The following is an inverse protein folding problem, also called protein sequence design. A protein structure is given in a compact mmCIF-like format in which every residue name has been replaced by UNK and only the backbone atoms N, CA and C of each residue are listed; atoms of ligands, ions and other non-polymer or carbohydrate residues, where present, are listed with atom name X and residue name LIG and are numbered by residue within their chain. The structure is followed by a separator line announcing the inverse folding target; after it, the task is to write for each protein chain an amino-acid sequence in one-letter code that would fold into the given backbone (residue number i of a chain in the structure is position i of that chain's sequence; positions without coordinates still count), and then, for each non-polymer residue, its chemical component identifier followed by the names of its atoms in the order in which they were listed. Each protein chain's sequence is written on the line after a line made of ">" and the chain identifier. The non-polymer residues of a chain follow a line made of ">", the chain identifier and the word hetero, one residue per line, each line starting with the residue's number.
data_IF_753665010543
#
_entry.id   IF_753665010543
#
_cell.length_a   1.000
_cell.length_b   1.000
_cell.length_c   1.000
_cell.angle_alpha   90.00
_cell.angle_beta   90.00
_cell.angle_gamma   90.00
#
_symmetry.space_group_name_H-M   'P 1'
#
loop_
_entity.id
_entity.type
_entity.pdbx_description
1 polymer ?
#
# COMPACT_ATOMS: atom_id res chain seq x y z
N UNK A 1 -16.13 29.67 -27.98
CA UNK A 1 -14.99 30.24 -27.91
C UNK A 1 -15.65 31.46 -28.53
N UNK A 2 -15.63 32.60 -27.76
CA UNK A 2 -15.75 33.83 -28.48
C UNK A 2 -15.03 34.18 -29.59
N UNK A 3 -15.68 34.13 -30.96
CA UNK A 3 -14.71 34.77 -31.83
C UNK A 3 -14.93 36.05 -31.66
N UNK A 4 -13.80 36.76 -31.04
CA UNK A 4 -13.66 38.14 -30.65
C UNK A 4 -13.29 38.97 -32.10
N UNK A 5 -15.08 39.14 -32.89
CA UNK A 5 -14.97 40.38 -34.17
C UNK A 5 -14.71 41.28 -33.03
N UNK A 6 -12.92 41.82 -33.42
CA UNK A 6 -12.94 43.14 -33.19
C UNK A 6 -13.35 44.42 -33.40
N UNK A 7 -14.39 44.99 -32.96
CA UNK A 7 -14.82 46.26 -33.10
C UNK A 7 -14.30 47.24 -34.13
N UNK A 8 -14.58 47.00 -35.44
CA UNK A 8 -14.29 48.04 -35.97
C UNK A 8 -15.11 49.26 -36.30
N UNK A 9 -14.27 49.75 -35.51
CA UNK A 9 -15.45 51.93 -35.78
C UNK A 9 -14.56 52.39 -36.71
N UNK A 10 -13.44 52.06 -37.16
CA UNK A 10 -13.12 52.89 -38.55
C UNK A 10 -12.40 51.63 -39.26
N UNK A 11 -11.80 50.15 -40.07
CA UNK A 11 -11.71 49.05 -40.40
C UNK A 11 -9.98 48.98 -39.94
N UNK A 12 -9.80 49.78 -38.79
CA UNK A 12 -8.45 49.29 -38.22
C UNK A 12 -8.93 48.58 -36.96
N UNK A 13 -7.92 47.88 -36.66
CA UNK A 13 -7.70 46.40 -35.83
C UNK A 13 -6.12 46.65 -34.92
N UNK A 14 -6.18 46.46 -33.45
CA UNK A 14 -5.16 45.61 -33.08
C UNK A 14 -4.57 44.54 -33.05
N UNK A 15 -3.72 44.06 -33.49
CA UNK A 15 -3.36 42.42 -32.91
C UNK A 15 -2.13 42.57 -31.80
N UNK A 16 -2.34 41.87 -30.88
CA UNK A 16 -1.45 42.14 -29.44
C UNK A 16 -0.45 40.91 -29.80
N UNK A 17 0.81 40.87 -29.30
CA UNK A 17 1.93 40.03 -29.76
C UNK A 17 1.87 38.22 -29.16
N UNK A 18 0.88 38.18 -28.33
CA UNK A 18 0.14 37.08 -28.37
C UNK A 18 -0.75 36.11 -29.41
N UNK A 19 -1.22 37.27 -30.42
CA UNK A 19 -1.78 36.82 -31.25
C UNK A 19 -1.13 36.85 -32.65
N UNK A 20 -1.76 35.73 -33.37
CA UNK A 20 -1.90 35.78 -34.94
C UNK A 20 -3.11 35.55 -35.25
N UNK A 21 -3.64 36.08 -36.90
CA UNK A 21 -4.75 35.90 -37.25
C UNK A 21 -4.35 35.36 -38.56
N UNK A 22 -5.50 35.19 -39.59
CA UNK A 22 -6.25 34.62 -40.63
C UNK A 22 -6.93 36.00 -41.06
N UNK A 23 -6.42 36.36 -42.29
CA UNK A 23 -7.78 37.20 -42.97
C UNK A 23 -8.91 37.01 -43.87
N UNK A 24 -9.91 36.77 -44.50
CA UNK A 24 -10.73 36.11 -44.88
C UNK A 24 -11.51 37.92 -45.47
N UNK A 25 -11.30 37.19 -46.73
CA UNK A 25 -11.78 38.21 -47.74
C UNK A 25 -13.30 37.64 -48.61
N UNK A 26 -14.10 37.90 -48.10
CA UNK A 26 -15.81 37.17 -48.72
C UNK A 26 -15.37 35.78 -48.66
N UNK A 27 -15.22 35.53 -47.33
CA UNK A 27 -15.55 33.66 -47.35
C UNK A 27 -13.71 32.95 -47.89
N UNK A 28 -12.71 33.85 -48.79
CA UNK A 28 -12.06 33.59 -49.42
C UNK A 28 -9.77 33.80 -48.32
N UNK A 29 -9.50 32.86 -47.90
CA UNK A 29 -8.34 32.86 -47.39
C UNK A 29 -7.33 34.02 -47.85
N UNK A 30 -6.96 34.97 -47.60
CA UNK A 30 -6.44 36.22 -48.00
C UNK A 30 -5.07 36.09 -47.87
N UNK A 31 -4.69 35.97 -46.38
CA UNK A 31 -3.21 35.92 -45.87
C UNK A 31 -3.21 36.11 -44.34
N UNK A 32 -2.18 35.88 -44.02
CA UNK A 32 -1.99 35.92 -42.41
C UNK A 32 -1.46 37.32 -41.58
N UNK A 33 -2.25 37.26 -40.56
CA UNK A 33 -2.17 38.80 -40.33
C UNK A 33 -1.04 38.87 -39.09
N UNK A 34 -0.12 39.22 -39.20
CA UNK A 34 1.09 39.40 -38.43
C UNK A 34 0.51 40.55 -36.99
N UNK A 35 1.47 40.72 -35.52
CA UNK A 35 0.75 41.49 -34.68
C UNK A 35 1.23 42.68 -34.71
N UNK A 36 0.61 43.86 -34.26
CA UNK A 36 0.36 45.14 -34.80
C UNK A 36 -0.92 46.14 -35.08
N UNK A 37 -0.45 46.96 -35.74
CA UNK A 37 -1.60 47.81 -36.27
C UNK A 37 -2.01 47.41 -37.41
N UNK A 38 -3.47 46.37 -37.86
CA UNK A 38 -3.68 46.37 -39.08
C UNK A 38 -4.98 47.15 -39.71
N UNK A 39 -5.52 47.09 -40.88
CA UNK A 39 -6.39 47.80 -41.95
C UNK A 39 -7.22 46.79 -42.37
N UNK A 40 -8.28 46.58 -41.71
CA UNK A 40 -9.26 45.44 -42.77
C UNK A 40 -10.74 46.50 -43.05
N UNK A 41 -10.78 46.12 -44.54
CA UNK A 41 -11.99 47.02 -45.06
C UNK A 41 -13.61 46.34 -44.46
N UNK A 42 -14.32 46.85 -43.31
CA UNK A 42 -15.32 46.64 -42.93
C UNK A 42 -16.41 45.95 -43.84
N UNK A 43 -17.00 44.97 -43.15
CA UNK A 43 -18.08 44.22 -44.41
C UNK A 43 -17.47 43.42 -45.07
N UNK A 44 -16.23 43.43 -45.94
CA UNK A 44 -15.77 42.43 -47.13
C UNK A 44 -14.91 41.88 -46.11
N UNK A 45 -13.87 42.28 -45.56
CA UNK A 45 -12.94 41.45 -44.61
C UNK A 45 -13.01 40.93 -43.50
N UNK A 46 -12.79 40.25 -42.70
CA UNK A 46 -13.12 39.28 -41.22
C UNK A 46 -11.81 39.12 -41.07
N UNK A 47 -11.17 39.36 -40.14
CA UNK A 47 -9.73 39.19 -39.16
C UNK A 47 -10.08 38.09 -38.16
N UNK A 48 -9.80 37.08 -38.03
CA UNK A 48 -10.06 35.95 -37.06
C UNK A 48 -8.74 35.38 -36.25
N UNK A 49 -8.65 35.90 -35.07
CA UNK A 49 -7.53 35.63 -33.74
C UNK A 49 -7.32 34.81 -33.43
N UNK A 50 -6.23 33.90 -33.02
CA UNK A 50 -6.00 32.82 -32.37
C UNK A 50 -4.32 33.57 -31.46
N UNK A 51 -4.54 32.41 -30.31
CA UNK A 51 -3.20 32.90 -29.63
C UNK A 51 -2.48 32.09 -29.86
N UNK A 52 -0.85 32.44 -30.17
CA UNK A 52 0.24 31.73 -30.58
C UNK A 52 1.22 31.12 -29.32
N UNK A 53 0.81 31.41 -27.87
CA UNK A 53 1.18 31.19 -26.78
C UNK A 53 0.71 29.90 -26.49
N UNK A 54 1.61 28.76 -25.89
CA UNK A 54 1.50 27.79 -24.93
C UNK A 54 -0.29 28.04 -24.34
N UNK A 55 -1.20 27.32 -25.21
CA UNK A 55 -2.56 27.12 -24.10
C UNK A 55 -2.75 26.18 -23.41
N UNK A 56 -3.04 26.05 -22.25
CA UNK A 56 -3.17 25.11 -21.27
C UNK A 56 -5.08 24.94 -21.43
N UNK A 57 -5.35 23.20 -21.26
CA UNK A 57 -6.61 22.71 -21.66
C UNK A 57 -7.23 21.69 -21.11
N UNK A 58 -7.98 21.73 -20.18
CA UNK A 58 -8.17 20.71 -18.80
C UNK A 58 -8.47 19.74 -19.80
N UNK A 59 -8.22 18.34 -19.49
CA UNK A 59 -9.30 17.63 -19.63
C UNK A 59 -10.44 17.05 -18.80
N UNK A 60 -11.66 16.70 -18.57
CA UNK A 60 -12.70 16.40 -17.85
C UNK A 60 -11.81 14.87 -17.49
N UNK A 61 -12.61 14.70 -16.40
CA UNK A 61 -12.21 12.97 -16.00
C UNK A 61 -13.33 12.39 -16.41
N UNK A 62 -12.46 11.24 -16.82
CA UNK A 62 -12.98 9.47 -17.71
C UNK A 62 -12.65 8.74 -17.04
N UNK A 63 -13.46 7.90 -16.84
CA UNK A 63 -13.43 6.54 -15.95
C UNK A 63 -13.13 5.70 -17.58
N UNK A 64 -12.06 4.75 -17.35
CA UNK A 64 -11.49 4.17 -18.13
C UNK A 64 -11.07 3.08 -17.54
N UNK A 65 -11.63 1.46 -18.39
CA UNK A 65 -10.89 0.10 -18.22
C UNK A 65 -9.34 -0.17 -18.30
N UNK A 66 -9.09 -0.35 -17.55
CA UNK A 66 -7.39 -1.19 -17.60
C UNK A 66 -7.40 -2.12 -18.31
N UNK A 67 -6.45 -2.88 -18.46
CA UNK A 67 -6.55 -4.52 -18.75
C UNK A 67 -6.24 -5.25 -17.44
N UNK A 68 -6.98 -6.43 -17.40
CA UNK A 68 -6.61 -6.55 -15.75
C UNK A 68 -8.52 -6.36 -15.09
N UNK A 69 -9.42 -5.63 -16.30
CA UNK A 69 -10.78 -5.54 -15.69
C UNK A 69 -10.85 -4.22 -14.41
N UNK A 70 -10.19 -3.47 -13.68
CA UNK A 70 -10.09 -2.54 -13.37
C UNK A 70 -10.38 -1.34 -13.77
N UNK A 71 -11.55 -0.22 -13.72
CA UNK A 71 -11.91 1.03 -13.60
C UNK A 71 -10.96 1.88 -12.68
N UNK A 72 -10.67 2.83 -13.76
CA UNK A 72 -9.73 3.92 -13.22
C UNK A 72 -10.44 5.48 -13.35
N UNK A 73 -10.24 6.22 -13.12
CA UNK A 73 -11.22 7.45 -13.36
C UNK A 73 -9.86 8.24 -13.47
N UNK A 74 -9.62 9.28 -14.50
CA UNK A 74 -8.12 9.70 -15.26
C UNK A 74 -8.46 10.91 -15.40
N UNK A 75 -8.19 12.37 -15.23
CA UNK A 75 -8.01 13.46 -15.36
C UNK A 75 -6.41 14.14 -15.78
N UNK A 76 -6.50 15.15 -16.41
CA UNK A 76 -5.19 15.54 -17.18
C UNK A 76 -5.50 17.11 -17.61
N UNK A 77 -3.91 17.81 -18.20
CA UNK A 77 -4.01 18.81 -18.48
C UNK A 77 -3.04 18.34 -19.90
N UNK A 78 -3.89 19.30 -21.02
CA UNK A 78 -2.95 19.12 -22.24
C UNK A 78 -2.86 21.08 -22.16
N UNK A 79 -1.22 20.88 -22.90
CA UNK A 79 -0.67 21.98 -23.02
C UNK A 79 0.11 21.83 -24.53
N UNK A 80 -0.35 23.08 -25.57
CA UNK A 80 -0.45 22.94 -26.89
C UNK A 80 -0.08 24.24 -27.41
N UNK A 81 0.52 24.33 -28.54
CA UNK A 81 1.04 25.75 -29.51
C UNK A 81 0.17 25.81 -30.74
N UNK A 82 -0.42 26.82 -30.78
CA UNK A 82 -0.85 26.68 -32.54
C UNK A 82 0.35 27.53 -33.31
N UNK A 83 1.03 26.79 -34.42
CA UNK A 83 2.02 27.26 -34.87
C UNK A 83 1.16 27.68 -35.94
N UNK A 84 0.22 27.18 -36.83
CA UNK A 84 -0.10 27.60 -38.11
C UNK A 84 -1.26 28.19 -37.99
N UNK A 85 -1.86 28.99 -38.01
CA UNK A 85 -2.98 29.49 -37.87
C UNK A 85 -4.04 29.42 -38.74
N UNK A 86 -3.36 29.20 -40.29
CA UNK A 86 -4.19 29.10 -41.11
C UNK A 86 -5.06 27.68 -41.19
N UNK A 87 -4.29 26.83 -40.71
CA UNK A 87 -4.49 25.31 -41.00
C UNK A 87 -5.57 25.12 -39.90
N UNK A 88 -5.11 25.60 -38.14
CA UNK A 88 -5.95 25.27 -37.21
C UNK A 88 -7.54 26.26 -36.92
N UNK A 89 -7.43 27.25 -37.94
CA UNK A 89 -8.65 27.68 -37.80
C UNK A 89 -9.69 26.99 -39.46
N UNK A 90 -8.82 27.29 -40.21
CA UNK A 90 -9.54 26.54 -41.63
C UNK A 90 -10.32 25.45 -41.72
N UNK A 91 -9.15 24.14 -41.07
CA UNK A 91 -9.11 22.69 -41.65
C UNK A 91 -10.20 21.87 -40.04
N UNK A 92 -10.52 22.53 -39.28
CA UNK A 92 -11.13 22.48 -38.11
C UNK A 92 -12.22 23.32 -37.41
N UNK A 93 -13.35 22.85 -37.30
CA UNK A 93 -14.05 24.23 -36.57
C UNK A 93 -14.30 24.59 -35.54
N UNK A 94 -13.52 23.58 -34.75
CA UNK A 94 -13.47 23.92 -33.22
C UNK A 94 -11.69 22.99 -32.86
N UNK A 95 -10.58 23.36 -33.46
CA UNK A 95 -9.56 22.70 -32.71
C UNK A 95 -9.56 22.55 -31.35
N UNK A 96 -9.87 23.41 -30.51
CA UNK A 96 -9.98 23.12 -28.93
C UNK A 96 -10.58 22.09 -28.42
N UNK A 97 -11.94 21.90 -29.06
CA UNK A 97 -12.95 20.50 -28.89
C UNK A 97 -12.19 19.42 -29.82
N UNK A 98 -12.17 19.05 -30.42
CA UNK A 98 -11.84 18.66 -31.61
C UNK A 98 -10.28 18.30 -31.04
N UNK A 99 -9.24 18.55 -30.42
CA UNK A 99 -7.94 18.12 -29.48
C UNK A 99 -8.41 17.67 -27.96
N UNK A 100 -9.02 18.06 -27.56
CA UNK A 100 -10.11 17.49 -26.16
C UNK A 100 -10.52 16.41 -26.30
N UNK A 101 -11.24 15.90 -27.86
CA UNK A 101 -11.71 14.68 -27.79
C UNK A 101 -10.59 13.92 -28.50
N UNK A 102 -9.51 14.06 -29.14
CA UNK A 102 -8.98 13.11 -29.61
C UNK A 102 -7.99 12.62 -28.59
N UNK A 103 -7.52 14.02 -27.84
CA UNK A 103 -6.52 13.62 -26.02
C UNK A 103 -7.52 12.46 -25.44
N UNK A 104 -8.82 12.55 -24.78
CA UNK A 104 -9.59 11.57 -24.38
C UNK A 104 -9.64 10.16 -25.49
N UNK A 105 -9.54 10.12 -26.07
CA UNK A 105 -10.01 8.89 -27.01
C UNK A 105 -8.75 8.15 -26.76
N UNK A 106 -7.44 9.22 -27.29
CA UNK A 106 -6.19 8.54 -27.31
C UNK A 106 -5.47 7.53 -25.70
N UNK A 107 -5.86 8.48 -24.67
CA UNK A 107 -5.46 8.52 -23.44
C UNK A 107 -6.52 6.83 -22.86
N UNK A 108 -7.64 6.55 -23.72
CA UNK A 108 -8.43 5.34 -23.50
C UNK A 108 -7.71 4.50 -24.44
N UNK A 109 -7.47 4.83 -25.12
CA UNK A 109 -6.98 3.75 -26.05
C UNK A 109 -5.66 3.08 -25.42
N UNK A 110 -4.67 3.79 -24.69
CA UNK A 110 -3.30 3.70 -24.72
C UNK A 110 -3.59 2.64 -23.46
N UNK A 111 -4.40 3.15 -22.19
CA UNK A 111 -4.33 3.31 -21.24
C UNK A 111 -5.01 1.85 -21.24
N UNK A 112 -6.09 1.34 -21.84
CA UNK A 112 -6.79 0.18 -21.87
C UNK A 112 -5.86 -1.22 -22.08
N UNK A 113 -4.71 -0.70 -22.74
CA UNK A 113 -4.21 -2.08 -23.23
C UNK A 113 -2.89 -1.98 -22.02
N UNK A 114 -2.65 -1.05 -20.86
CA UNK A 114 -1.44 -0.92 -20.25
C UNK A 114 -2.20 -1.27 -18.29
N UNK A 115 -1.60 -2.24 -17.62
CA UNK A 115 -1.93 -2.78 -16.04
C UNK A 115 -1.68 -1.42 -15.05
N UNK A 116 -2.62 -1.70 -14.61
CA UNK A 116 -2.74 -0.71 -12.59
C UNK A 116 -0.69 -0.28 -12.50
N UNK A 117 -0.23 -1.31 -12.09
CA UNK A 117 1.04 -1.81 -11.99
C UNK A 117 2.14 -0.37 -13.08
N UNK A 118 1.79 -0.66 -14.14
CA UNK A 118 2.34 0.43 -15.12
C UNK A 118 2.27 1.87 -15.54
N UNK A 119 0.62 1.83 -15.39
CA UNK A 119 0.17 3.33 -15.19
C UNK A 119 0.81 3.84 -13.69
N UNK A 120 0.96 2.95 -12.68
CA UNK A 120 1.88 3.60 -11.09
C UNK A 120 2.95 3.71 -11.78
N UNK A 121 3.89 3.24 -12.36
CA UNK A 121 5.19 3.06 -12.65
C UNK A 121 5.80 3.72 -13.01
N UNK A 122 4.72 4.24 -14.19
CA UNK A 122 5.86 4.34 -15.87
C UNK A 122 4.97 5.45 -16.25
N UNK A 123 4.38 6.65 -15.39
CA UNK A 123 3.40 7.83 -16.20
C UNK A 123 4.45 8.66 -17.15
N UNK A 124 5.54 8.71 -17.01
CA UNK A 124 6.48 9.54 -17.81
C UNK A 124 6.58 8.81 -19.68
N UNK A 125 6.82 7.38 -19.59
CA UNK A 125 6.72 6.38 -20.76
C UNK A 125 4.97 6.32 -21.27
N UNK A 126 4.05 6.53 -21.10
CA UNK A 126 2.75 5.98 -21.06
C UNK A 126 2.34 7.74 -21.67
N UNK A 127 3.16 8.72 -20.99
CA UNK A 127 2.40 10.15 -21.91
C UNK A 127 3.34 10.46 -22.89
N UNK A 128 4.49 10.06 -23.07
CA UNK A 128 5.19 10.33 -24.05
C UNK A 128 4.88 9.32 -25.54
N UNK A 129 4.23 8.18 -25.21
CA UNK A 129 2.98 7.31 -26.00
C UNK A 129 2.06 8.63 -26.49
N UNK A 130 1.63 8.50 -25.81
CA UNK A 130 0.23 9.50 -25.87
C UNK A 130 0.40 10.66 -26.39
N UNK A 131 1.52 11.12 -26.50
CA UNK A 131 1.75 12.39 -27.21
C UNK A 131 2.40 12.42 -28.65
N UNK A 132 3.06 10.90 -28.93
CA UNK A 132 3.09 11.10 -29.99
C UNK A 132 1.98 10.67 -31.28
N UNK A 133 0.72 9.86 -30.61
CA UNK A 133 -0.29 9.18 -31.16
C UNK A 133 -1.16 10.68 -31.51
N UNK A 134 -0.90 11.83 -30.42
CA UNK A 134 -1.75 13.19 -30.61
C UNK A 134 -1.17 14.34 -31.58
N UNK A 135 0.64 14.08 -31.20
CA UNK A 135 1.60 15.02 -32.64
C UNK A 135 0.89 14.54 -33.80
N UNK A 136 0.99 13.52 -34.26
CA UNK A 136 0.87 12.75 -35.31
C UNK A 136 -0.66 13.79 -35.72
N UNK A 137 -1.85 13.59 -35.39
CA UNK A 137 -2.88 13.77 -36.20
C UNK A 137 -2.95 15.19 -35.81
N UNK A 138 -2.65 16.32 -34.92
CA UNK A 138 -2.70 17.72 -34.59
C UNK A 138 -1.95 17.99 -35.25
N UNK A 139 -0.66 17.92 -35.58
CA UNK A 139 0.37 18.27 -36.95
C UNK A 139 -0.55 18.64 -38.02
N UNK A 140 -1.44 17.94 -38.79
CA UNK A 140 -2.42 18.60 -39.81
C UNK A 140 -3.32 19.83 -39.23
N UNK A 141 -3.74 19.79 -38.36
CA UNK A 141 -4.32 21.22 -37.64
C UNK A 141 -3.37 22.30 -37.39
N UNK A 142 -2.24 22.26 -37.23
CA UNK A 142 -1.10 23.50 -37.51
C UNK A 142 -1.17 23.66 -35.62
N UNK A 143 -1.51 22.69 -35.26
CA UNK A 143 -0.95 22.64 -33.59
C UNK A 143 0.69 21.59 -33.60
N UNK A 144 1.44 22.76 -32.61
CA UNK A 144 2.43 22.01 -31.99
C UNK A 144 3.23 22.14 -30.77
N UNK A 145 4.11 21.39 -30.36
CA UNK A 145 4.67 21.23 -28.72
C UNK A 145 3.36 20.86 -27.92
N UNK A 146 2.66 19.76 -28.41
CA UNK A 146 1.76 18.92 -27.31
C UNK A 146 2.82 18.09 -25.94
N UNK A 147 2.44 18.51 -25.03
CA UNK A 147 2.66 18.18 -23.50
C UNK A 147 1.73 17.73 -23.23
N UNK A 148 1.64 16.61 -22.11
CA UNK A 148 0.19 15.98 -21.71
C UNK A 148 0.58 15.72 -19.95
N UNK A 149 -0.36 16.09 -19.10
CA UNK A 149 0.59 16.25 -17.68
C UNK A 149 -1.14 15.19 -17.44
N UNK A 150 -1.11 14.48 -16.87
CA UNK A 150 -1.93 12.88 -16.57
C UNK A 150 -1.74 13.33 -14.84
N UNK A 151 -2.87 13.65 -14.28
CA UNK A 151 -3.31 13.57 -12.89
C UNK A 151 -3.35 12.48 -12.02
N UNK A 152 -3.16 12.50 -10.40
CA UNK A 152 -3.35 11.09 -10.24
C UNK A 152 -4.70 10.27 -11.04
N UNK A 153 -4.67 8.97 -11.34
CA UNK A 153 -6.08 7.90 -11.37
C UNK A 153 -6.31 7.53 -9.74
N UNK A 154 -7.78 8.16 -9.67
CA UNK A 154 -8.63 7.48 -8.82
C UNK A 154 -9.29 6.48 -9.00
N UNK A 155 -9.09 5.18 -7.81
CA UNK A 155 -9.92 4.31 -8.19
C UNK A 155 -10.69 3.79 -7.23
N UNK A 156 -12.04 3.34 -7.41
CA UNK A 156 -13.43 2.98 -6.78
C UNK A 156 -12.48 2.51 -5.34
N UNK A 157 -13.29 2.85 -4.13
CA UNK A 157 -12.82 3.13 -2.90
C UNK A 157 -13.09 1.39 -2.73
N UNK A 158 -14.09 0.67 -2.69
CA UNK A 158 -14.63 -0.43 -2.63
C UNK A 158 -13.32 -1.21 -2.96
N UNK A 159 -13.34 -1.69 -4.25
CA UNK A 159 -11.75 -1.69 -5.01
C UNK A 159 -10.71 -1.95 -4.41
N UNK A 160 -10.36 -1.05 -4.45
CA UNK A 160 -9.15 -0.43 -4.02
C UNK A 160 -8.79 -0.82 -2.32
N UNK A 161 -9.58 -1.48 -1.17
CA UNK A 161 -9.57 -1.72 -0.33
C UNK A 161 -9.59 -3.09 -0.38
N UNK A 162 -9.85 -4.13 -1.07
CA UNK A 162 -10.10 -5.45 -1.48
C UNK A 162 -8.96 -5.80 -2.38
N UNK A 163 -8.42 -4.94 -3.18
CA UNK A 163 -6.91 -5.13 -3.57
C UNK A 163 -5.89 -4.86 -2.53
N UNK A 164 -6.00 -3.74 -1.66
CA UNK A 164 -5.41 -3.66 -0.59
C UNK A 164 -5.29 -4.62 0.07
N UNK A 165 -6.24 -5.39 0.82
CA UNK A 165 -6.12 -6.80 1.29
C UNK A 165 -5.56 -8.29 0.50
N UNK A 166 -5.96 -7.54 -0.62
CA UNK A 166 -4.98 -9.15 -1.34
C UNK A 166 -3.83 -9.18 -1.53
N UNK A 167 -3.16 -7.68 -1.88
CA UNK A 167 -1.70 -6.91 -1.64
C UNK A 167 -0.92 -7.13 -0.37
N UNK A 168 -1.63 -7.27 0.83
CA UNK A 168 -1.19 -7.26 2.30
C UNK A 168 -1.13 -8.43 2.66
N UNK A 169 -2.16 -9.25 2.09
CA UNK A 169 -1.77 -10.87 2.19
C UNK A 169 -0.25 -11.62 1.40
N UNK A 170 -0.17 -11.13 0.39
CA UNK A 170 0.39 -11.42 -0.73
C UNK A 170 1.84 -11.21 0.21
N UNK A 171 1.70 -9.57 0.34
CA UNK A 171 3.30 -9.58 0.88
C UNK A 171 3.44 -10.18 1.97
N UNK A 172 2.69 -10.42 3.03
CA UNK A 172 2.68 -11.22 4.37
C UNK A 172 3.19 -12.63 3.82
N UNK A 173 2.75 -13.58 2.79
CA UNK A 173 3.25 -14.31 2.40
C UNK A 173 4.47 -14.89 2.05
N UNK A 174 4.87 -13.39 1.30
CA UNK A 174 6.41 -13.23 0.37
C UNK A 174 7.26 -12.99 2.02
N UNK A 175 6.90 -12.29 2.50
CA UNK A 175 7.81 -12.09 3.49
C UNK A 175 7.78 -12.91 4.74
N UNK A 176 6.86 -14.43 4.71
CA UNK A 176 7.07 -15.46 5.80
C UNK A 176 8.21 -16.10 4.98
N UNK A 177 7.54 -16.23 3.53
CA UNK A 177 8.35 -17.22 3.10
C UNK A 177 10.28 -17.11 3.02
N UNK A 178 10.36 -15.59 2.78
CA UNK A 178 11.91 -15.01 2.72
C UNK A 178 12.27 -15.03 4.26
N UNK A 179 11.49 -15.41 5.92
CA UNK A 179 11.85 -15.50 6.26
C UNK A 179 12.37 -16.64 6.94
N UNK A 180 11.41 -17.51 6.54
CA UNK A 180 11.85 -19.52 6.75
C UNK A 180 12.90 -19.82 5.77
N UNK A 181 13.08 -19.12 4.61
CA UNK A 181 14.55 -19.45 4.09
C UNK A 181 15.72 -18.54 4.57
N UNK A 182 15.67 -17.53 4.89
CA UNK A 182 16.58 -17.03 5.65
C UNK A 182 17.09 -17.73 7.17
N UNK A 183 15.80 -18.42 8.11
CA UNK A 183 15.81 -19.26 8.88
C UNK A 183 16.94 -20.22 8.54
N UNK A 184 16.76 -21.11 7.88
CA UNK A 184 17.64 -22.04 7.12
C UNK A 184 18.48 -21.88 7.24
N UNK A 185 18.95 -20.52 6.04
CA UNK A 185 20.10 -20.26 6.46
C UNK A 185 21.20 -20.06 6.95
N UNK A 186 20.15 -19.10 8.30
CA UNK A 186 21.04 -18.90 9.70
C UNK A 186 21.41 -19.97 10.43
N UNK A 187 20.89 -21.15 10.46
CA UNK A 187 20.84 -22.67 10.99
C UNK A 187 22.09 -22.97 10.46
N UNK A 188 22.02 -23.11 9.28
CA UNK A 188 23.20 -23.97 8.60
C UNK A 188 24.67 -23.14 9.11
N UNK A 189 24.79 -21.96 8.78
CA UNK A 189 25.49 -20.84 9.39
C UNK A 189 25.89 -21.28 10.82
N UNK A 190 24.86 -21.28 12.01
CA UNK A 190 25.53 -21.75 13.39
C UNK A 190 25.37 -22.66 13.68
N UNK A 191 25.54 -24.19 13.10
CA UNK A 191 25.20 -25.42 12.89
C UNK A 191 26.88 -25.34 12.75
N UNK A 192 27.93 -25.03 11.39
CA UNK A 192 29.04 -24.85 11.11
C UNK A 192 29.78 -24.25 11.92
N UNK A 193 29.03 -22.98 12.66
CA UNK A 193 29.86 -22.28 13.74
C UNK A 193 29.89 -22.98 15.03
N UNK A 194 28.81 -23.31 15.04
CA UNK A 194 29.45 -24.68 16.56
C UNK A 194 30.28 -25.75 16.49
N UNK A 195 30.12 -26.34 15.06
CA UNK A 195 31.12 -27.15 14.90
C UNK A 195 32.76 -26.70 14.91
N UNK A 196 32.63 -25.62 14.58
CA UNK A 196 34.29 -25.07 14.38
C UNK A 196 34.42 -24.72 16.20
N UNK A 197 33.57 -24.11 16.76
CA UNK A 197 33.76 -23.61 18.33
C UNK A 197 34.00 -24.98 19.11
N UNK A 198 33.13 -26.11 18.80
CA UNK A 198 33.42 -27.56 19.62
C UNK A 198 34.96 -27.61 19.10
N UNK A 199 35.44 -27.77 18.12
CA UNK A 199 36.60 -28.49 17.87
C UNK A 199 37.68 -27.71 18.83
N UNK A 200 37.51 -26.11 19.03
CA UNK A 200 39.00 -25.71 19.63
C UNK A 200 38.58 -25.72 21.59
N UNK A 201 39.44 -26.78 22.30
CA UNK A 201 38.95 -26.71 23.19
C UNK A 201 38.84 -25.10 23.94
N UNK A 202 38.23 -24.73 24.57
CA UNK A 202 37.69 -23.32 25.69
C UNK A 202 36.96 -22.72 24.66
N UNK A 203 36.88 -22.63 23.49
CA UNK A 203 36.01 -21.55 22.00
C UNK A 203 34.95 -21.66 22.91
N UNK A 204 34.03 -22.38 23.21
CA UNK A 204 32.43 -22.38 23.94
C UNK A 204 32.61 -21.83 25.00
N UNK A 205 33.52 -21.46 26.42
CA UNK A 205 33.56 -21.04 27.49
C UNK A 205 33.78 -19.23 27.13
N UNK A 206 34.92 -18.94 25.66
CA UNK A 206 35.03 -17.56 25.76
C UNK A 206 33.22 -17.38 25.22
N UNK A 207 33.08 -17.83 24.23
CA UNK A 207 31.41 -17.62 24.05
C UNK A 207 30.70 -17.03 25.07
N UNK A 208 30.48 -17.85 25.94
CA UNK A 208 29.72 -17.57 27.12
C UNK A 208 30.34 -16.66 27.87
N UNK A 209 31.48 -16.39 27.93
CA UNK A 209 32.06 -14.90 28.58
C UNK A 209 31.98 -13.79 28.16
N UNK A 210 31.96 -13.99 26.37
CA UNK A 210 31.55 -13.11 25.82
C UNK A 210 30.02 -12.50 25.52
N UNK A 211 29.23 -13.74 25.65
CA UNK A 211 27.63 -13.29 25.83
C UNK A 211 27.04 -12.61 27.10
N UNK A 212 27.77 -13.00 28.16
CA UNK A 212 27.33 -12.28 29.52
C UNK A 212 28.34 -10.83 29.80
N UNK A 213 29.58 -10.81 29.21
CA UNK A 213 29.64 -9.27 28.96
C UNK A 213 28.87 -8.27 27.75
N UNK A 214 28.83 -8.76 27.26
CA UNK A 214 27.12 -8.17 26.35
C UNK A 214 25.96 -8.05 27.17
N UNK A 215 25.95 -8.91 27.68
CA UNK A 215 24.44 -8.87 28.77
C UNK A 215 24.69 -8.01 29.96
N UNK A 216 25.76 -8.02 30.45
CA UNK A 216 26.12 -7.47 31.61
C UNK A 216 26.55 -5.81 31.34
N UNK A 217 27.03 -5.78 30.45
CA UNK A 217 26.95 -4.15 29.51
C UNK A 217 25.04 -3.62 29.46
N UNK A 218 24.22 -3.94 29.20
CA UNK A 218 22.91 -3.55 29.22
C UNK A 218 21.83 -3.45 30.27
N UNK A 219 21.88 -4.14 31.17
CA UNK A 219 21.25 -4.64 32.66
C UNK A 219 21.76 -5.61 33.95
N UNK A 220 21.50 -4.75 35.27
CA UNK A 220 22.69 -5.14 36.37
C UNK A 220 21.73 -6.40 36.86
N UNK A 221 21.35 -7.34 36.17
CA UNK A 221 20.64 -8.81 36.62
C UNK A 221 21.42 -10.27 35.50
N UNK A 222 22.51 -10.90 36.09
CA UNK A 222 23.36 -11.26 35.39
C UNK A 222 23.19 -12.91 35.72
N UNK A 223 21.80 -13.84 35.08
CA UNK A 223 21.41 -15.12 35.53
C UNK A 223 22.93 -15.77 34.93
N UNK A 224 23.45 -16.78 35.72
CA UNK A 224 24.41 -17.21 35.12
C UNK A 224 24.03 -18.57 35.24
N UNK A 225 23.90 -19.24 33.99
CA UNK A 225 23.50 -20.28 33.11
C UNK A 225 24.80 -21.73 33.96
N UNK A 226 24.63 -22.40 34.95
CA UNK A 226 25.79 -23.17 35.42
C UNK A 226 25.60 -24.50 34.83
N UNK A 227 27.06 -25.21 34.15
CA UNK A 227 26.80 -25.79 33.02
C UNK A 227 26.20 -27.30 33.77
N UNK A 228 25.46 -28.34 33.51
CA UNK A 228 24.89 -29.20 34.43
C UNK A 228 26.10 -30.41 34.86
N UNK A 229 27.25 -30.41 33.89
CA UNK A 229 28.30 -31.39 34.50
C UNK A 229 29.14 -30.52 35.61
N UNK A 230 28.95 -29.73 35.97
CA UNK A 230 29.91 -28.95 37.34
C UNK A 230 28.59 -29.37 38.53
N UNK A 231 27.44 -29.32 38.52
CA UNK A 231 26.55 -29.82 39.23
C UNK A 231 26.76 -31.45 39.57
N UNK A 232 27.13 -32.34 38.98
CA UNK A 232 27.37 -33.71 39.35
C UNK A 232 28.38 -33.67 40.35
N UNK A 233 29.27 -33.07 39.86
CA UNK A 233 30.66 -33.13 41.02
C UNK A 233 30.10 -32.42 42.16
N UNK A 234 29.59 -31.53 42.10
CA UNK A 234 29.42 -31.16 43.60
C UNK A 234 27.83 -31.74 44.64
N UNK A 235 27.46 -32.77 43.57
CA UNK A 235 26.37 -33.14 44.45
C UNK A 235 27.05 -34.77 45.17
N UNK A 236 27.95 -35.41 44.45
CA UNK A 236 28.67 -36.28 44.95
C UNK A 236 29.71 -36.07 46.03
N UNK A 237 30.15 -34.59 45.71
CA UNK A 237 31.42 -34.58 47.04
C UNK A 237 30.73 -34.23 48.03
N UNK A 238 28.93 -33.61 48.46
CA UNK A 238 28.38 -33.69 49.87
C UNK A 238 27.82 -34.92 49.98
N UNK A 239 27.70 -35.63 50.52
CA UNK A 239 26.45 -36.33 51.36
C UNK A 239 25.81 -35.58 52.26
N UNK A 240 24.52 -35.23 51.75
CA UNK A 240 23.60 -34.99 52.44
C UNK A 240 24.09 -32.95 52.41
N UNK A 241 23.31 -32.40 51.76
CA UNK A 241 22.55 -31.32 51.94
C UNK A 241 21.25 -31.55 51.75
N UNK A 242 20.34 -31.83 52.29
CA UNK A 242 18.43 -30.83 52.58
C UNK A 242 18.53 -29.73 52.19
N UNK A 243 17.90 -29.39 51.05
CA UNK A 243 17.25 -28.23 50.87
C UNK A 243 18.21 -26.93 50.11
N UNK A 244 17.93 -27.08 48.75
CA UNK A 244 17.68 -25.72 48.39
C UNK A 244 16.74 -26.34 47.02
N UNK A 245 15.60 -26.90 47.42
CA UNK A 245 14.67 -26.93 45.85
C UNK A 245 14.02 -25.20 46.16
N UNK A 246 14.49 -24.16 45.19
CA UNK A 246 13.98 -22.91 45.23
C UNK A 246 12.69 -23.61 44.16
N UNK A 247 11.91 -23.83 45.43
CA UNK A 247 10.47 -24.14 44.08
C UNK A 247 9.76 -23.01 43.48
N UNK A 248 10.26 -22.98 42.09
CA UNK A 248 9.51 -22.25 41.22
C UNK A 248 7.96 -22.33 41.67
N UNK A 249 7.14 -22.07 41.89
CA UNK A 249 5.31 -22.13 42.45
C UNK A 249 5.33 -22.38 41.00
N UNK A 250 4.84 -23.24 40.14
CA UNK A 250 3.95 -23.15 39.27
C UNK A 250 2.80 -22.67 39.23
N UNK A 251 2.92 -21.01 38.03
CA UNK A 251 1.69 -20.44 37.96
C UNK A 251 1.01 -21.57 37.85
N UNK A 252 -0.39 -21.79 38.40
CA UNK A 252 -1.49 -22.52 37.89
C UNK A 252 -1.96 -22.43 36.72
N UNK A 253 -1.92 -23.19 35.34
CA UNK A 253 -2.43 -23.19 33.94
C UNK A 253 -3.75 -23.14 34.94
N UNK A 254 -4.84 -22.06 33.64
CA UNK A 254 -5.98 -21.95 33.89
C UNK A 254 -6.77 -22.96 33.35
N UNK A 255 -7.58 -23.85 33.82
CA UNK A 255 -8.41 -24.69 33.33
C UNK A 255 -9.53 -23.84 31.75
N UNK A 256 -9.81 -24.52 31.02
CA UNK A 256 -11.18 -23.83 30.20
C UNK A 256 -12.47 -24.45 30.77
N UNK A 257 -13.04 -23.25 30.91
CA UNK A 257 -15.05 -23.21 31.37
C UNK A 257 -15.58 -23.65 29.74
N UNK A 258 -16.17 -24.39 29.57
CA UNK A 258 -17.36 -24.60 28.38
C UNK A 258 -18.51 -24.34 29.41
N UNK A 259 -19.83 -23.92 29.01
CA UNK A 259 -21.15 -24.08 29.45
C UNK A 259 -21.63 -25.01 28.12
N UNK A 260 -22.20 -26.73 28.54
CA UNK A 260 -22.91 -27.20 27.47
C UNK A 260 -24.11 -27.53 28.38
N UNK A 261 -25.19 -26.59 27.92
CA UNK A 261 -26.81 -26.76 28.39
C UNK A 261 -26.55 -26.24 29.67
N UNK A 262 -27.34 -26.90 30.88
CA UNK A 262 -27.90 -26.37 32.43
C UNK A 262 -26.43 -26.65 33.45
N UNK A 263 -25.09 -27.05 32.56
CA UNK A 263 -24.12 -27.55 33.32
C UNK A 263 -22.66 -27.21 32.86
N UNK A 264 -21.94 -26.72 34.00
CA UNK A 264 -20.50 -26.44 33.95
C UNK A 264 -19.41 -27.65 33.67
N UNK A 265 -18.62 -27.46 33.20
CA UNK A 265 -17.34 -28.75 32.59
C UNK A 265 -16.43 -27.57 32.81
N UNK A 266 -15.14 -28.24 33.33
CA UNK A 266 -13.70 -28.24 33.39
C UNK A 266 -12.96 -29.19 32.42
N UNK A 267 -12.05 -28.69 31.49
CA UNK A 267 -11.77 -29.35 31.10
C UNK A 267 -9.09 -29.43 31.54
N UNK A 268 -8.86 -30.63 31.58
CA UNK A 268 -7.90 -30.69 31.93
C UNK A 268 -7.03 -29.80 30.59
N UNK A 269 -5.99 -28.95 31.08
CA UNK A 269 -5.12 -28.22 30.01
C UNK A 269 -4.06 -29.58 29.34
N UNK A 270 -4.03 -30.15 30.28
CA UNK A 270 -2.34 -31.26 29.52
C UNK A 270 -3.18 -32.20 28.83
N UNK A 271 -4.47 -33.03 29.30
CA UNK A 271 -5.27 -34.27 28.65
C UNK A 271 -6.40 -34.12 27.87
N UNK A 272 -7.28 -32.69 27.94
CA UNK A 272 -8.32 -32.22 27.89
C UNK A 272 -9.46 -33.19 28.62
N UNK A 273 -9.20 -34.11 29.51
CA UNK A 273 -10.24 -35.10 30.55
C UNK A 273 -11.32 -34.02 30.87
N UNK A 274 -12.49 -34.40 31.06
CA UNK A 274 -13.97 -33.60 30.79
C UNK A 274 -14.16 -34.05 32.76
N UNK A 275 -14.12 -32.70 33.33
CA UNK A 275 -14.70 -32.86 34.51
C UNK A 275 -16.05 -32.48 34.63
N UNK A 276 -17.43 -32.31 35.74
CA UNK A 276 -18.18 -32.17 35.74
C UNK A 276 -18.01 -31.31 37.25
N UNK A 277 -18.21 -29.74 37.13
CA UNK A 277 -17.98 -29.59 38.59
C UNK A 277 -18.80 -29.86 39.81
N UNK A 278 -19.73 -30.33 39.90
CA UNK A 278 -20.70 -30.44 40.87
C UNK A 278 -20.56 -32.06 41.55
N UNK A 279 -19.51 -32.81 40.16
CA UNK A 279 -19.20 -34.29 41.45
C UNK A 279 -17.90 -34.10 41.97
N UNK A 280 -17.75 -32.86 42.38
CA UNK A 280 -16.19 -32.72 42.98
C UNK A 280 -16.65 -31.69 44.08
N UNK A 281 -17.82 -31.47 44.06
CA UNK A 281 -18.32 -31.19 45.22
C UNK A 281 -19.57 -31.93 46.24
N UNK A 282 -18.71 -32.88 47.05
CA UNK A 282 -19.63 -33.61 48.17
C UNK A 282 -20.17 -32.52 49.28
N UNK A 283 -21.28 -32.34 48.93
CA UNK A 283 -22.58 -31.93 49.83
C UNK A 283 -23.85 -31.83 49.60
N UNK A 284 -24.75 -31.91 49.50
CA UNK A 284 -26.39 -31.47 49.43
C UNK A 284 -26.55 -30.60 50.67
N UNK A 285 -27.13 -29.53 50.63
CA UNK A 285 -28.03 -28.57 50.85
C UNK A 285 -27.07 -27.25 50.95
N UNK A 286 -27.58 -26.30 50.18
CA UNK A 286 -28.18 -24.81 50.31
C UNK A 286 -28.15 -23.99 49.40
N UNK A 287 -29.22 -22.84 49.16
CA UNK A 287 -29.98 -22.32 48.19
C UNK A 287 -28.68 -20.78 48.08
N UNK A 288 -27.27 -20.97 48.22
CA UNK A 288 -27.07 -19.91 47.37
C UNK A 288 -25.90 -20.26 46.54
N UNK A 289 -26.02 -19.33 45.59
CA UNK A 289 -24.85 -18.98 44.25
C UNK A 289 -23.05 -19.87 44.50
N UNK A 290 -22.48 -20.86 44.15
CA UNK A 290 -21.42 -21.10 44.50
C UNK A 290 -20.40 -20.12 44.14
N UNK A 291 -19.70 -19.41 44.98
CA UNK A 291 -18.77 -18.29 45.63
C UNK A 291 -17.94 -19.34 45.33
N UNK A 292 -17.17 -19.56 44.44
CA UNK A 292 -15.96 -21.18 43.68
C UNK A 292 -14.84 -20.52 44.14
N UNK A 293 -14.30 -20.36 45.46
CA UNK A 293 -12.53 -20.04 45.84
C UNK A 293 -11.64 -21.05 45.28
N UNK A 294 -10.71 -20.96 44.21
CA UNK A 294 -9.30 -21.05 43.87
C UNK A 294 -8.92 -22.17 44.13
N UNK A 295 -9.88 -23.95 44.41
CA UNK A 295 -9.46 -24.79 44.44
C UNK A 295 -8.40 -25.41 43.23
N UNK A 296 -7.11 -26.19 43.94
CA UNK A 296 -6.82 -26.77 43.00
C UNK A 296 -6.32 -28.23 43.27
N UNK A 297 -7.08 -28.89 41.96
CA UNK A 297 -7.39 -30.34 41.55
C UNK A 297 -6.19 -30.80 40.90
N UNK A 298 -5.77 -32.05 41.22
CA UNK A 298 -5.05 -32.85 40.26
C UNK A 298 -5.99 -33.59 39.51
N UNK A 299 -5.96 -33.86 38.46
CA UNK A 299 -6.14 -34.47 37.04
C UNK A 299 -5.62 -36.09 37.34
N UNK A 300 -6.77 -36.70 37.70
CA UNK A 300 -6.71 -38.67 38.45
C UNK A 300 -5.76 -39.34 37.00
N UNK A 301 -6.07 -38.37 35.33
CA UNK A 301 -5.25 -39.25 34.61
C UNK A 301 -3.82 -39.09 34.27
N UNK A 302 -3.51 -37.45 34.63
CA UNK A 302 -1.76 -37.13 34.04
C UNK A 302 -1.19 -36.89 35.37
N UNK A 303 -2.25 -36.68 36.58
CA UNK A 303 -1.49 -35.88 37.59
C UNK A 303 -1.49 -34.55 37.51
N UNK A 304 -1.72 -33.60 36.64
CA UNK A 304 -1.33 -32.65 36.60
C UNK A 304 -2.22 -31.22 37.77
N UNK A 305 -1.02 -30.17 38.26
CA UNK A 305 -2.19 -29.60 39.01
C UNK A 305 -2.85 -28.58 38.56
N UNK A 306 -4.29 -28.29 38.46
CA UNK A 306 -4.40 -27.01 37.94
C UNK A 306 -5.57 -26.43 38.56
N UNK A 307 -6.23 -25.59 38.67
CA UNK A 307 -7.05 -24.22 39.22
C UNK A 307 -7.72 -23.91 38.11
N UNK A 308 -9.02 -23.89 38.91
CA UNK A 308 -10.49 -22.99 38.38
C UNK A 308 -10.14 -22.02 38.62
N UNK A 309 -10.82 -21.11 37.65
CA UNK A 309 -10.76 -19.66 37.63
C UNK A 309 -11.85 -19.18 38.40
N UNK A 310 -11.65 -18.05 39.29
CA UNK A 310 -13.29 -17.16 40.50
C UNK A 310 -14.07 -16.73 39.26
N UNK A 311 -14.93 -17.38 38.67
CA UNK A 311 -16.13 -16.74 38.01
C UNK A 311 -16.77 -15.47 39.30
N UNK A 312 -16.53 -14.15 38.10
CA UNK A 312 -16.98 -13.17 38.83
C UNK A 312 -18.37 -12.99 37.88
N UNK A 313 -19.63 -13.82 38.75
CA UNK A 313 -21.20 -13.72 37.91
C UNK A 313 -21.61 -12.00 38.04
N UNK A 314 -21.38 -11.38 37.26
CA UNK A 314 -21.87 -9.89 37.12
C UNK A 314 -24.00 -10.24 36.49
#
# INVERSE_FOLDING_TARGET
>A
MSKKSVITFFGFYVINQDEVGVKLTLGKYTGLVEPGLGFCIPILQQVVTTKSSIQTVDLPSQQVVLNGNISVTISGTLHYRVVDCQQALLEVSDYNHSIRQLALTTISDVLGTKTIEEVRGNKSAIAEEIEQVIRKTSSRWGIADVDIRLTDASMDHNLLRAMMRETEASKEASAQKIRAEADQVTAKIFSEAAKTLASSPGAMTLRVLQTLSDISSDKSTVVVPIPYELTQGMLQATGEIKGVTQQVKPTPVLAEIALSGDQLFCFCPSCNHKYKVTDVAKDDRYDKAPDIPGQQLSCGRCHTMFSIPKLRVS
#
